data_IF_902230795864
#
_entry.id   IF_902230795864
#
_cell.length_a   1.000
_cell.length_b   1.000
_cell.length_c   1.000
_cell.angle_alpha   90.00
_cell.angle_beta   90.00
_cell.angle_gamma   90.00
#
_symmetry.space_group_name_H-M   'P 1'
#
loop_
_entity.id
_entity.type
_entity.pdbx_description
1 polymer ?
#
# COMPACT_ATOMS: atom_id res chain seq x y z
N UNK A 1 -20.20 -13.19 12.98
CA UNK A 1 -20.01 -14.42 12.22
C UNK A 1 -18.36 -14.70 12.24
N UNK A 2 -18.89 -16.23 13.11
CA UNK A 2 -16.86 -16.63 13.43
C UNK A 2 -16.76 -17.79 12.19
N UNK A 3 -15.45 -17.31 11.50
CA UNK A 3 -15.48 -18.26 10.77
C UNK A 3 -14.75 -20.13 10.91
N UNK A 4 -15.55 -21.08 10.59
CA UNK A 4 -14.62 -22.24 10.57
C UNK A 4 -12.89 -22.43 10.43
N UNK A 5 -13.15 -22.06 9.43
CA UNK A 5 -11.86 -22.62 8.31
C UNK A 5 -11.54 -21.31 7.77
N UNK A 6 -10.22 -20.78 7.48
CA UNK A 6 -9.65 -19.46 6.82
C UNK A 6 -9.27 -20.03 5.26
N UNK A 7 -9.70 -20.88 4.67
CA UNK A 7 -10.21 -21.41 3.13
C UNK A 7 -10.67 -20.65 2.60
N UNK A 8 -11.20 -20.51 0.97
CA UNK A 8 -11.85 -19.49 0.06
C UNK A 8 -12.88 -19.42 -0.09
N UNK A 9 -13.57 -21.16 0.29
CA UNK A 9 -14.84 -20.97 0.32
C UNK A 9 -15.43 -20.82 1.90
N UNK A 10 -15.33 -21.31 3.02
CA UNK A 10 -15.62 -20.62 3.98
C UNK A 10 -15.51 -18.99 4.24
N UNK A 11 -14.81 -18.73 3.41
CA UNK A 11 -14.85 -17.00 3.29
C UNK A 11 -15.72 -16.68 2.44
N UNK A 12 -15.72 -17.04 1.13
CA UNK A 12 -16.80 -16.79 0.29
C UNK A 12 -18.11 -17.11 0.87
N UNK A 13 -18.41 -18.18 1.31
CA UNK A 13 -19.90 -18.89 1.90
C UNK A 13 -20.70 -17.71 3.28
N UNK A 14 -19.85 -17.36 4.04
CA UNK A 14 -19.85 -16.08 4.89
C UNK A 14 -19.86 -14.59 4.56
N UNK A 15 -19.29 -14.30 2.86
CA UNK A 15 -19.30 -13.30 2.35
C UNK A 15 -20.79 -13.38 1.93
N UNK A 16 -21.26 -14.61 1.15
CA UNK A 16 -22.61 -14.76 0.47
C UNK A 16 -23.93 -14.04 1.42
N UNK A 17 -23.25 -15.15 2.41
CA UNK A 17 -24.63 -14.90 4.04
C UNK A 17 -24.51 -13.20 4.29
N UNK A 18 -23.63 -12.53 4.19
CA UNK A 18 -23.89 -11.47 4.44
C UNK A 18 -24.24 -10.39 3.65
N UNK A 19 -24.20 -10.81 2.36
CA UNK A 19 -24.72 -10.04 0.87
C UNK A 19 -26.09 -10.59 0.74
N UNK A 20 -26.54 -11.72 0.41
CA UNK A 20 -27.93 -11.97 0.58
C UNK A 20 -28.89 -12.28 2.20
N UNK A 21 -28.05 -12.51 2.82
CA UNK A 21 -29.13 -12.63 4.13
C UNK A 21 -28.75 -11.27 5.23
N UNK A 22 -27.98 -10.54 5.19
CA UNK A 22 -28.01 -9.75 5.92
C UNK A 22 -28.20 -8.15 5.24
N UNK A 23 -28.28 -8.41 4.21
CA UNK A 23 -27.82 -6.74 2.88
C UNK A 23 -29.09 -6.78 2.20
N UNK A 24 -29.39 -8.58 2.16
CA UNK A 24 -30.94 -8.45 1.45
C UNK A 24 -30.51 -8.43 0.02
N UNK A 25 -29.09 -8.44 -1.15
CA UNK A 25 -28.29 -7.83 -1.93
C UNK A 25 -28.61 -9.39 -2.48
N UNK A 26 -28.38 -8.94 -3.99
CA UNK A 26 -28.08 -10.03 -4.93
C UNK A 26 -26.11 -9.89 -5.57
N UNK A 27 -25.64 -10.94 -6.04
CA UNK A 27 -24.57 -10.74 -6.29
C UNK A 27 -24.50 -10.14 -7.99
N UNK A 28 -25.85 -10.45 -8.35
CA UNK A 28 -25.70 -9.10 -9.26
C UNK A 28 -25.77 -7.92 -9.34
N UNK A 29 -26.32 -7.44 -7.91
CA UNK A 29 -25.99 -6.41 -7.62
C UNK A 29 -24.64 -5.79 -7.58
N UNK A 30 -23.95 -6.67 -7.60
CA UNK A 30 -22.21 -6.50 -6.70
C UNK A 30 -21.59 -6.19 -8.08
N UNK A 31 -20.85 -4.90 -8.03
CA UNK A 31 -20.14 -4.05 -9.31
C UNK A 31 -19.14 -4.35 -9.11
N UNK A 32 -18.19 -4.43 -7.92
CA UNK A 32 -16.91 -4.67 -8.05
C UNK A 32 -16.48 -5.58 -6.55
N UNK A 33 -15.04 -5.86 -6.34
CA UNK A 33 -14.85 -6.48 -5.43
C UNK A 33 -13.18 -5.83 -5.04
N UNK A 34 -13.03 -5.66 -3.78
CA UNK A 34 -11.40 -5.91 -3.72
C UNK A 34 -11.02 -6.59 -2.69
N UNK A 35 -9.74 -7.44 -3.04
CA UNK A 35 -9.06 -7.73 -1.57
C UNK A 35 -7.54 -7.60 -1.97
N UNK A 36 -6.75 -8.27 -1.28
CA UNK A 36 -5.13 -8.23 -0.98
C UNK A 36 -4.51 -9.69 -2.03
N UNK A 37 -3.49 -9.78 -1.58
CA UNK A 37 -2.86 -10.42 -3.11
C UNK A 37 -2.97 -11.47 -2.38
N UNK A 38 -3.26 -12.17 -1.07
CA UNK A 38 -3.16 -13.68 -0.57
C UNK A 38 -3.79 -14.45 -1.91
N UNK A 39 -3.05 -15.84 -2.19
CA UNK A 39 -3.78 -17.12 -2.77
C UNK A 39 -5.39 -17.31 -2.58
N UNK A 40 -5.61 -17.40 -1.23
CA UNK A 40 -7.02 -17.33 -0.47
C UNK A 40 -8.04 -16.49 -1.00
N UNK A 41 -7.37 -15.28 -1.91
CA UNK A 41 -8.62 -13.99 -1.90
C UNK A 41 -8.32 -13.90 -3.77
N UNK A 42 -6.97 -13.61 -3.85
CA UNK A 42 -6.73 -13.29 -5.31
C UNK A 42 -6.73 -14.51 -6.28
N UNK A 43 -6.40 -16.17 -5.35
CA UNK A 43 -6.63 -16.89 -6.79
C UNK A 43 -7.65 -16.72 -7.68
N UNK A 44 -6.78 -17.19 -9.35
CA UNK A 44 -7.87 -16.79 -10.64
C UNK A 44 -7.96 -18.05 -10.59
N UNK A 45 -7.59 -19.39 -10.09
CA UNK A 45 -8.60 -20.53 -10.08
C UNK A 45 -9.54 -20.87 -9.01
N UNK A 46 -9.09 -20.17 -7.86
CA UNK A 46 -9.94 -21.09 -6.43
C UNK A 46 -10.01 -20.24 -5.70
N UNK A 47 -9.49 -18.44 -5.87
CA UNK A 47 -9.86 -18.17 -4.93
C UNK A 47 -11.02 -17.79 -4.45
N UNK A 48 -11.56 -16.38 -3.59
CA UNK A 48 -12.41 -15.37 -3.52
C UNK A 48 -12.89 -15.11 -4.74
N UNK A 49 -11.89 -14.36 -5.19
CA UNK A 49 -12.63 -13.23 -6.49
C UNK A 49 -12.66 -14.49 -7.76
N UNK A 50 -12.18 -15.47 -7.55
CA UNK A 50 -12.94 -16.87 -8.91
C UNK A 50 -14.46 -16.85 -8.25
N UNK A 51 -14.59 -16.88 -7.31
CA UNK A 51 -15.92 -17.25 -6.77
C UNK A 51 -16.58 -16.26 -6.91
N UNK A 52 -16.48 -15.55 -6.95
CA UNK A 52 -17.41 -13.99 -7.05
C UNK A 52 -17.96 -13.99 -8.46
N UNK A 53 -16.94 -13.85 -9.20
CA UNK A 53 -16.93 -14.05 -10.87
C UNK A 53 -17.69 -15.31 -11.75
N UNK A 54 -17.79 -16.12 -10.71
CA UNK A 54 -18.08 -17.64 -11.50
C UNK A 54 -20.31 -17.25 -11.05
N UNK A 55 -20.17 -16.44 -10.14
CA UNK A 55 -22.05 -15.81 -10.03
C UNK A 55 -22.05 -14.57 -10.99
N UNK A 56 -21.15 -13.85 -11.18
CA UNK A 56 -21.54 -12.86 -11.27
C UNK A 56 -19.88 -12.52 -12.39
N UNK A 57 -19.85 -12.52 -13.91
CA UNK A 57 -18.87 -12.68 -14.31
C UNK A 57 -18.47 -10.79 -14.90
N UNK A 58 -19.34 -10.02 -14.21
CA UNK A 58 -19.39 -8.58 -14.70
C UNK A 58 -18.39 -7.94 -13.36
N UNK A 59 -18.62 -8.83 -12.27
CA UNK A 59 -17.71 -8.31 -11.27
C UNK A 59 -16.41 -7.47 -11.32
N UNK A 60 -15.96 -6.32 -11.12
CA UNK A 60 -14.93 -5.63 -11.46
C UNK A 60 -14.06 -6.20 -9.92
N UNK A 61 -12.63 -6.78 -10.72
CA UNK A 61 -11.52 -7.16 -8.91
C UNK A 61 -10.94 -6.51 -9.38
N UNK A 62 -10.66 -5.61 -8.16
CA UNK A 62 -8.83 -4.44 -7.40
C UNK A 62 -8.15 -5.46 -6.81
N UNK A 63 -6.92 -5.81 -7.50
CA UNK A 63 -6.27 -5.68 -6.09
C UNK A 63 -5.89 -4.80 -5.62
N UNK A 64 -5.85 -4.75 -4.15
CA UNK A 64 -5.77 -3.63 -3.03
C UNK A 64 -4.30 -2.88 -3.44
N UNK A 65 -4.34 -1.74 -4.08
CA UNK A 65 -3.31 -0.60 -4.42
C UNK A 65 -2.40 -0.67 -3.15
N UNK A 66 -2.42 -0.49 -2.10
CA UNK A 66 -1.58 -0.09 -0.84
C UNK A 66 -0.99 -1.84 -0.78
N UNK A 67 -1.73 -2.93 -1.29
CA UNK A 67 -0.69 -4.60 -1.06
C UNK A 67 -0.19 -3.92 -2.44
N UNK A 68 -0.48 -3.95 -3.44
CA UNK A 68 0.53 -4.26 -4.73
C UNK A 68 1.67 -3.38 -4.22
N UNK A 69 1.71 -2.40 -3.90
CA UNK A 69 2.58 -1.22 -3.72
C UNK A 69 3.81 -2.21 -2.73
N UNK A 70 2.89 -2.33 -1.70
CA UNK A 70 4.05 -3.58 -0.81
C UNK A 70 4.59 -4.64 -1.21
N UNK A 71 4.08 -5.07 -2.43
CA UNK A 71 4.48 -6.04 -2.99
C UNK A 71 5.62 -5.79 -4.50
N UNK A 72 5.70 -4.63 -4.94
CA UNK A 72 6.10 -3.87 -5.65
C UNK A 72 7.49 -3.99 -4.77
N UNK A 73 7.66 -3.01 -4.09
CA UNK A 73 8.79 -3.15 -2.71
C UNK A 73 9.84 -4.28 -2.08
N UNK A 74 8.92 -5.41 -1.86
CA UNK A 74 8.73 -6.86 -1.29
C UNK A 74 10.21 -7.72 -2.73
N UNK A 75 9.38 -7.59 -4.10
CA UNK A 75 9.86 -8.03 -4.92
C UNK A 75 11.64 -7.54 -5.14
N UNK A 76 11.07 -5.87 -5.62
CA UNK A 76 12.41 -5.00 -6.21
C UNK A 76 13.49 -4.48 -5.01
N UNK A 77 13.15 -4.15 -4.31
CA UNK A 77 13.74 -3.72 -3.20
C UNK A 77 14.50 -5.20 -2.43
N UNK A 78 13.61 -6.43 -2.25
CA UNK A 78 14.20 -7.00 -0.95
C UNK A 78 14.51 -8.08 -1.72
N UNK A 79 14.25 -8.59 -2.64
CA UNK A 79 15.22 -9.96 -3.65
C UNK A 79 15.98 -9.93 -4.63
N UNK A 80 16.27 -8.46 -5.11
CA UNK A 80 16.54 -8.38 -6.40
C UNK A 80 18.06 -8.25 -6.28
N UNK A 81 18.07 -7.21 -5.73
CA UNK A 81 19.70 -6.36 -5.51
C UNK A 81 20.37 -6.81 -4.21
N UNK A 82 21.32 -7.91 -3.93
CA UNK A 82 22.18 -7.78 -3.13
C UNK A 82 22.46 -7.47 -1.68
N UNK A 83 23.04 -5.79 -2.05
CA UNK A 83 23.28 -5.18 -1.63
C UNK A 83 22.01 -4.33 0.01
N UNK A 84 21.16 -4.49 -0.50
CA UNK A 84 19.75 -4.20 -0.19
C UNK A 84 19.04 -5.20 0.45
N UNK A 85 19.52 -6.43 0.27
CA UNK A 85 18.43 -7.72 0.81
C UNK A 85 19.63 -8.28 2.11
N UNK A 86 21.21 -8.20 1.83
CA UNK A 86 22.32 -7.84 2.99
C UNK A 86 21.86 -6.76 4.05
N UNK A 87 21.57 -5.46 3.76
CA UNK A 87 21.39 -4.45 4.49
C UNK A 87 19.84 -5.13 5.12
N UNK A 88 19.12 -5.39 4.78
CA UNK A 88 17.36 -5.64 5.42
C UNK A 88 17.50 -7.06 6.60
N UNK A 89 18.37 -8.17 5.96
CA UNK A 89 18.54 -9.00 6.65
C UNK A 89 19.79 -8.57 8.07
N UNK A 90 20.38 -7.78 8.00
CA UNK A 90 21.63 -7.21 8.97
C UNK A 90 20.28 -6.30 10.26
N UNK A 91 19.87 -5.70 9.52
CA UNK A 91 18.72 -4.52 10.07
C UNK A 91 17.55 -5.21 10.84
N UNK A 92 17.01 -6.16 10.05
CA UNK A 92 15.57 -6.89 10.59
C UNK A 92 16.09 -7.99 11.60
N UNK A 93 17.18 -8.78 11.35
CA UNK A 93 17.52 -9.92 12.54
C UNK A 93 18.39 -9.64 13.71
N UNK A 94 19.52 -8.99 13.55
CA UNK A 94 20.46 -8.31 14.22
C UNK A 94 20.22 -6.94 15.17
N UNK A 95 19.87 -6.26 14.59
CA UNK A 95 19.70 -4.63 15.48
C UNK A 95 17.99 -5.26 16.04
N UNK A 96 17.23 -5.76 15.51
CA UNK A 96 15.74 -5.96 16.63
C UNK A 96 15.98 -6.82 18.13
N UNK A 97 17.03 -7.60 17.35
CA UNK A 97 17.34 -8.57 18.72
C UNK A 97 17.60 -8.06 19.88
N UNK A 98 19.12 -6.87 19.24
CA UNK A 98 19.88 -6.23 20.66
C UNK A 98 19.21 -5.00 20.92
N UNK A 99 18.16 -4.39 20.58
CA UNK A 99 17.97 -3.15 20.76
C UNK A 99 16.61 -3.35 20.82
N UNK A 100 15.78 -3.52 22.11
CA UNK A 100 14.36 -3.45 22.54
C UNK A 100 13.39 -2.93 22.28
N UNK A 101 14.00 -1.46 21.92
CA UNK A 101 13.40 -0.07 21.45
C UNK A 101 13.48 0.30 20.21
N UNK A 102 13.73 -0.86 19.19
CA UNK A 102 13.29 -0.79 18.01
C UNK A 102 11.97 -1.27 17.60
N UNK A 103 11.38 -0.73 17.04
CA UNK A 103 9.76 -1.54 16.69
C UNK A 103 10.27 -2.90 15.79
N UNK A 104 9.16 -4.07 16.07
CA UNK A 104 9.47 -4.85 15.13
C UNK A 104 9.13 -5.25 13.93
N UNK A 105 10.21 -5.24 12.86
CA UNK A 105 10.42 -5.28 11.54
C UNK A 105 9.46 -6.06 11.18
N UNK A 106 8.17 -5.79 10.89
CA UNK A 106 7.03 -6.64 10.38
C UNK A 106 7.74 -7.15 8.87
N UNK A 107 7.25 -8.47 8.35
CA UNK A 107 7.84 -8.97 7.05
C UNK A 107 6.71 -8.28 6.10
N UNK A 108 5.59 -7.79 6.86
CA UNK A 108 4.47 -7.53 5.67
C UNK A 108 4.43 -5.91 5.04
N UNK A 109 4.30 -5.04 6.36
CA UNK A 109 4.74 -3.52 6.17
C UNK A 109 5.16 -3.00 6.42
N UNK A 110 6.10 -2.28 4.79
CA UNK A 110 7.14 -1.42 4.75
C UNK A 110 7.05 -0.10 5.27
N UNK A 111 6.35 0.86 5.86
CA UNK A 111 6.09 1.75 6.66
C UNK A 111 6.78 1.32 7.77
N UNK A 112 6.93 0.09 8.39
CA UNK A 112 7.89 -0.27 10.22
C UNK A 112 9.12 -0.36 9.30
N UNK A 113 9.88 -0.80 7.92
CA UNK A 113 10.74 -0.86 7.45
C UNK A 113 11.47 0.58 7.25
N UNK A 114 11.10 1.37 7.01
CA UNK A 114 10.75 2.80 6.70
C UNK A 114 11.02 3.56 8.55
N UNK A 115 10.44 3.24 9.37
CA UNK A 115 10.70 3.95 10.16
C UNK A 115 12.26 3.23 11.08
N UNK A 116 12.52 2.14 10.81
CA UNK A 116 13.46 1.30 10.91
C UNK A 116 14.63 2.02 10.82
N UNK A 117 14.70 1.78 9.18
CA UNK A 117 16.17 2.34 8.54
C UNK A 117 16.20 3.85 9.03
N UNK A 118 15.17 4.73 9.10
CA UNK A 118 15.10 5.77 9.66
C UNK A 118 15.95 6.18 10.79
N UNK A 119 15.26 5.25 11.85
CA UNK A 119 15.93 5.12 13.01
C UNK A 119 17.57 4.84 13.35
N UNK A 120 17.92 3.76 12.64
CA UNK A 120 19.62 3.44 12.00
C UNK A 120 19.95 4.30 11.81
N UNK A 121 19.78 5.06 10.53
CA UNK A 121 20.21 6.54 9.79
C UNK A 121 20.48 7.55 10.90
N UNK A 122 19.27 7.72 11.60
CA UNK A 122 19.77 8.97 12.71
C UNK A 122 20.44 8.87 13.86
N UNK A 123 20.47 7.52 13.96
CA UNK A 123 21.48 7.24 15.43
C UNK A 123 22.40 6.34 14.75
N UNK A 124 22.84 6.55 13.40
CA UNK A 124 24.11 5.29 13.31
C UNK A 124 25.69 5.39 14.39
N UNK A 125 25.81 6.61 14.31
CA UNK A 125 27.39 7.07 15.14
C UNK A 125 26.92 6.80 16.70
N UNK A 126 26.15 6.22 17.01
CA UNK A 126 25.20 6.62 18.80
C UNK A 126 25.70 4.86 18.31
N UNK A 127 24.66 3.97 17.46
CA UNK A 127 24.85 2.52 17.38
C UNK A 127 25.77 2.25 17.51
N UNK A 128 26.85 2.56 16.60
CA UNK A 128 27.95 2.41 16.50
C UNK A 128 29.05 2.29 17.61
N UNK A 129 28.87 3.43 18.57
CA UNK A 129 29.75 3.93 19.56
C UNK A 129 29.08 2.51 20.98
N UNK A 130 27.97 2.62 20.70
CA UNK A 130 27.13 1.44 21.91
C UNK A 130 27.87 0.23 21.74
N UNK A 131 27.75 -0.36 20.42
CA UNK A 131 28.08 -1.91 20.39
C UNK A 131 29.28 -2.02 20.71
N UNK A 132 30.11 -0.60 20.03
CA UNK A 132 31.77 -0.87 20.52
C UNK A 132 32.31 -1.12 22.10
N UNK A 133 30.76 0.06 22.84
CA UNK A 133 31.39 -0.27 24.35
C UNK A 133 31.08 -1.72 25.09
N UNK A 134 29.87 -2.10 24.44
CA UNK A 134 29.51 -3.69 24.64
C UNK A 134 30.07 -4.49 24.05
N UNK A 135 31.05 -4.50 23.36
CA UNK A 135 32.18 -5.70 22.62
C UNK A 135 33.67 -5.41 23.52
N UNK A 136 33.66 -3.96 24.46
CA UNK A 136 35.35 -4.03 25.03
C UNK A 136 34.59 -4.28 26.22
N UNK A 137 33.38 -4.21 27.09
CA UNK A 137 32.99 -4.15 28.33
C UNK A 137 32.06 -5.73 28.97
N UNK A 138 31.42 -6.10 27.98
CA UNK A 138 31.35 -7.46 28.12
C UNK A 138 32.19 -8.46 28.27
N UNK A 139 31.54 -9.48 29.51
CA UNK A 139 32.55 -10.51 30.20
C UNK A 139 31.56 -11.76 29.24
N UNK A 140 30.68 -11.94 28.79
CA UNK A 140 29.95 -12.95 28.48
C UNK A 140 30.73 -13.22 27.08
N UNK A 141 31.26 -14.31 26.40
CA UNK A 141 31.93 -14.46 25.31
C UNK A 141 31.10 -14.69 24.10
N UNK A 142 30.17 -14.64 24.53
CA UNK A 142 28.94 -15.24 23.11
C UNK A 142 28.30 -14.05 22.82
N UNK A 143 27.96 -12.88 23.80
CA UNK A 143 27.58 -11.57 23.32
C UNK A 143 28.64 -11.01 22.85
N UNK A 144 29.80 -10.91 23.15
CA UNK A 144 30.80 -9.89 22.44
C UNK A 144 31.39 -10.63 20.75
N UNK A 145 31.18 -11.91 21.08
CA UNK A 145 31.25 -12.52 19.35
C UNK A 145 30.25 -11.35 18.55
N UNK A 146 29.26 -11.86 18.81
CA UNK A 146 28.03 -11.33 18.36
C UNK A 146 27.54 -9.66 18.00
N UNK A 147 28.27 -9.31 18.86
CA UNK A 147 28.14 -7.62 19.25
C UNK A 147 29.64 -7.77 18.21
N UNK A 148 30.43 -7.72 18.12
CA UNK A 148 31.82 -7.77 16.94
C UNK A 148 31.42 -8.10 15.63
N UNK A 149 31.14 -9.28 15.38
CA UNK A 149 30.16 -9.37 14.33
C UNK A 149 28.83 -8.39 13.77
N UNK A 150 28.41 -7.91 14.31
CA UNK A 150 27.63 -6.70 13.82
C UNK A 150 28.33 -5.55 13.82
N UNK A 151 29.65 -4.93 14.58
CA UNK A 151 30.04 -4.10 14.34
C UNK A 151 30.52 -4.37 12.45
N UNK A 152 31.48 -5.17 12.43
CA UNK A 152 32.16 -5.57 11.20
C UNK A 152 31.02 -5.48 9.96
N UNK A 153 29.68 -6.10 9.93
CA UNK A 153 28.83 -5.86 9.48
C UNK A 153 28.17 -4.45 9.03
N UNK A 154 27.96 -3.57 10.03
CA UNK A 154 27.31 -2.21 9.78
C UNK A 154 28.67 -1.39 9.74
N UNK A 155 30.02 -1.32 9.83
CA UNK A 155 31.23 -0.64 9.50
C UNK A 155 31.71 -1.42 8.24
N UNK A 156 30.51 -1.21 6.74
CA UNK A 156 31.01 -1.66 5.43
C UNK A 156 30.78 -0.24 4.91
N UNK A 157 31.64 0.04 3.51
CA UNK A 157 30.65 1.25 2.79
C UNK A 157 29.50 0.75 2.24
N UNK A 158 29.33 -0.57 2.10
CA UNK A 158 27.90 -1.16 1.39
C UNK A 158 26.24 -0.85 2.05
N UNK A 159 27.11 -1.23 3.61
CA UNK A 159 25.80 -0.95 4.28
C UNK A 159 25.46 0.47 4.38
N UNK A 160 26.39 1.68 4.66
CA UNK A 160 26.47 2.91 4.92
C UNK A 160 25.41 3.67 3.42
N UNK A 161 26.18 2.96 2.20
CA UNK A 161 26.00 3.26 1.03
C UNK A 161 24.13 3.33 0.90
N UNK A 162 23.96 1.99 1.34
CA UNK A 162 22.41 1.29 1.55
C UNK A 162 21.60 1.77 1.99
N UNK A 163 22.11 2.49 3.35
CA UNK A 163 21.50 3.16 4.71
C UNK A 163 20.97 4.83 3.84
N UNK A 164 22.13 5.32 2.94
CA UNK A 164 21.80 6.60 2.80
C UNK A 164 20.87 6.47 1.51
N UNK A 165 21.38 5.64 0.66
CA UNK A 165 20.38 5.35 -0.59
C UNK A 165 18.84 4.90 -0.20
N UNK A 166 18.52 3.68 0.28
CA UNK A 166 16.73 3.17 1.04
C UNK A 166 16.51 4.58 1.98
N UNK A 167 16.81 5.52 2.59
CA UNK A 167 16.43 6.63 3.15
C UNK A 167 15.26 7.40 2.73
N UNK A 168 15.67 8.03 1.19
CA UNK A 168 14.94 8.97 0.53
C UNK A 168 13.99 7.81 -0.33
N UNK A 169 14.72 7.16 -1.03
CA UNK A 169 13.31 5.94 -1.44
C UNK A 169 12.48 5.47 -0.99
N UNK A 170 12.62 5.21 0.56
CA UNK A 170 11.43 4.30 1.01
C UNK A 170 10.75 5.56 2.11
N UNK A 171 11.36 7.23 2.05
CA UNK A 171 9.81 8.08 2.40
C UNK A 171 9.46 8.71 1.24
N UNK A 172 10.29 8.75 0.12
CA UNK A 172 8.83 8.46 -1.02
C UNK A 172 7.86 7.69 -0.94
N UNK A 173 8.24 6.57 -1.15
CA UNK A 173 7.14 5.30 -1.44
C UNK A 173 5.70 5.25 0.02
N UNK A 174 6.69 5.27 0.97
CA UNK A 174 5.26 5.40 2.18
C UNK A 174 4.50 6.90 2.51
N UNK A 175 5.27 7.60 1.25
CA UNK A 175 3.88 9.06 1.50
C UNK A 175 3.10 8.80 0.55
N UNK A 176 3.54 7.95 -0.51
CA UNK A 176 2.40 8.11 -1.30
C UNK A 176 1.77 6.43 -0.51
N UNK A 177 2.19 5.78 -0.14
CA UNK A 177 1.15 4.45 0.57
C UNK A 177 0.53 5.14 1.76
N UNK A 178 1.22 5.77 2.40
CA UNK A 178 0.12 6.67 3.42
C UNK A 178 -1.30 7.22 2.58
N UNK A 179 -1.24 7.83 1.47
CA UNK A 179 -2.01 8.38 0.84
C UNK A 179 -3.04 7.17 -0.02
N UNK A 180 -2.19 5.64 0.02
CA UNK A 180 -3.13 4.93 -0.43
C UNK A 180 -3.98 4.29 0.82
N UNK A 181 -3.88 4.06 1.84
CA UNK A 181 -4.31 4.16 3.07
C UNK A 181 -5.52 4.99 3.33
N UNK A 182 -5.69 6.13 2.77
CA UNK A 182 -6.68 7.34 3.34
C UNK A 182 -7.87 6.76 3.29
N UNK A 183 -9.18 7.24 4.25
CA UNK A 183 -9.92 7.02 4.19
C UNK A 183 -11.01 6.90 3.20
N UNK A 184 -11.00 7.80 2.40
CA UNK A 184 -11.78 8.67 1.28
C UNK A 184 -10.63 8.48 0.08
N UNK A 185 -10.22 7.75 0.16
CA UNK A 185 -9.21 7.22 -1.39
C UNK A 185 -10.38 6.85 -2.39
N UNK A 186 -10.06 7.10 -3.43
CA UNK A 186 -11.42 6.73 -4.27
C UNK A 186 -9.66 6.22 -5.75
N UNK A 187 -10.64 5.47 -6.67
CA UNK A 187 -9.66 4.96 -7.48
C UNK A 187 -8.86 6.27 -8.87
N UNK A 188 -9.38 6.91 -9.03
CA UNK A 188 -8.52 8.36 -10.01
C UNK A 188 -7.50 8.70 -8.78
N UNK A 189 -7.66 9.02 -7.25
CA UNK A 189 -6.56 9.87 -6.59
C UNK A 189 -5.37 8.52 -6.46
N UNK A 190 -6.13 7.14 -6.10
CA UNK A 190 -4.86 6.27 -6.08
C UNK A 190 -4.49 5.97 -7.23
N UNK A 191 -4.51 6.21 -8.80
CA UNK A 191 -3.89 6.09 -9.54
C UNK A 191 -2.99 7.03 -10.10
N UNK A 192 -3.73 8.55 -9.69
CA UNK A 192 -2.91 9.84 -9.41
C UNK A 192 -1.41 9.57 -8.87
N UNK A 193 -1.97 9.09 -7.74
CA UNK A 193 -0.70 9.02 -6.75
C UNK A 193 0.27 7.84 -6.84
N UNK A 194 0.42 6.89 -8.02
CA UNK A 194 0.82 6.14 -8.41
C UNK A 194 1.79 6.39 -9.60
N UNK A 195 0.99 6.84 -10.78
CA UNK A 195 1.20 7.90 -11.81
C UNK A 195 2.73 8.95 -11.15
N UNK A 196 2.27 9.83 -10.16
CA UNK A 196 3.35 10.58 -9.60
C UNK A 196 4.59 9.77 -8.89
N UNK A 197 4.65 8.82 -8.64
CA UNK A 197 5.26 8.11 -7.57
C UNK A 197 5.91 7.64 -8.81
N UNK A 198 5.76 7.09 -10.05
CA UNK A 198 6.50 6.63 -11.11
C UNK A 198 6.72 6.95 -12.04
N UNK A 199 6.76 8.92 -12.48
CA UNK A 199 7.12 9.96 -12.66
C UNK A 199 9.05 10.85 -11.45
N UNK A 200 8.50 10.32 -10.23
CA UNK A 200 9.08 10.91 -9.52
C UNK A 200 10.26 9.97 -9.45
N UNK A 201 10.30 8.86 -9.92
CA UNK A 201 11.46 7.74 -10.01
C UNK A 201 12.05 7.89 -10.61
N UNK A 202 11.49 7.81 -12.16
CA UNK A 202 11.93 8.28 -13.27
C UNK A 202 12.76 9.48 -13.29
N UNK A 203 12.49 10.68 -12.83
CA UNK A 203 13.36 11.89 -12.62
C UNK A 203 14.53 11.69 -12.01
N UNK A 204 14.46 10.71 -10.77
CA UNK A 204 15.54 10.27 -10.03
C UNK A 204 16.33 9.35 -10.59
N UNK A 205 16.03 8.56 -11.58
CA UNK A 205 17.07 7.50 -12.57
C UNK A 205 17.44 8.64 -13.63
N UNK A 206 16.91 9.76 -13.95
CA UNK A 206 17.23 10.27 -15.17
C UNK A 206 18.42 11.58 -14.45
N UNK A 207 18.52 11.95 -13.24
CA UNK A 207 18.60 12.58 -12.29
C UNK A 207 19.63 12.56 -11.47
N UNK A 208 21.33 12.79 -11.51
CA UNK A 208 22.23 12.63 -10.47
C UNK A 208 21.94 12.99 -9.88
N UNK A 209 21.49 14.38 -9.52
CA UNK A 209 21.43 15.18 -8.34
C UNK A 209 21.49 14.24 -6.88
N UNK A 210 20.43 13.36 -6.97
CA UNK A 210 20.13 12.24 -5.49
C UNK A 210 21.14 11.27 -5.59
N UNK A 211 21.73 10.58 -6.44
CA UNK A 211 23.23 9.74 -6.58
C UNK A 211 24.04 10.53 -6.18
N UNK A 212 24.39 11.54 -6.27
CA UNK A 212 25.61 12.29 -5.77
C UNK A 212 25.60 12.89 -4.29
N UNK A 213 24.46 13.24 -3.84
CA UNK A 213 24.31 13.74 -2.52
C UNK A 213 24.44 12.35 -1.64
N UNK A 214 23.60 11.06 -2.32
CA UNK A 214 23.74 9.55 -1.95
C UNK A 214 25.11 9.37 -1.01
N UNK A 215 26.28 9.19 -2.52
CA UNK A 215 27.22 9.03 -2.50
C UNK A 215 27.99 9.76 -1.60
N UNK A 216 28.09 11.10 -1.80
CA UNK A 216 28.97 12.16 -0.60
C UNK A 216 28.71 12.05 0.72
N UNK A 217 27.30 11.68 1.68
CA UNK A 217 26.66 11.49 2.22
C UNK A 217 27.72 10.24 2.74
N UNK A 218 27.68 9.27 2.07
CA UNK A 218 28.34 8.14 2.40
C UNK A 218 30.00 7.83 2.52
N UNK A 219 30.29 8.82 2.02
CA UNK A 219 32.09 8.99 2.12
C UNK A 219 32.32 10.08 2.88
N UNK A 220 31.02 10.91 3.88
CA UNK A 220 31.62 11.35 4.75
C UNK A 220 31.33 10.48 6.06
N UNK A 221 30.34 9.89 6.07
CA UNK A 221 30.01 8.64 7.11
C UNK A 221 31.64 7.79 7.01
N UNK A 222 31.54 8.05 6.02
CA UNK A 222 33.13 6.29 6.04
C UNK A 222 34.33 7.25 6.65
N UNK A 223 34.76 8.22 6.21
CA UNK A 223 35.62 9.42 6.59
C UNK A 223 35.34 9.44 7.98
N UNK A 224 34.34 9.40 9.29
CA UNK A 224 34.16 9.91 10.15
C UNK A 224 33.91 8.66 10.90
N UNK A 225 33.94 7.12 10.51
CA UNK A 225 33.70 5.81 11.10
C UNK A 225 34.91 5.46 10.68
N UNK A 226 35.69 5.64 10.10
CA UNK A 226 36.92 4.70 9.55
C UNK A 226 36.86 3.85 8.86
N UNK A 227 35.75 3.70 7.90
CA UNK A 227 35.57 2.76 6.61
C UNK A 227 36.09 3.30 5.59
N UNK A 228 37.08 1.82 5.31
CA UNK A 228 37.72 2.13 4.15
C UNK A 228 36.95 1.90 2.64
N UNK A 229 36.72 3.12 1.97
CA UNK A 229 36.16 2.33 0.76
C UNK A 229 36.86 1.90 -0.33
N UNK A 230 36.08 0.84 -0.44
CA UNK A 230 36.94 -0.43 -1.65
C UNK A 230 37.07 0.22 -2.65
N UNK A 231 37.89 -0.26 -3.03
CA UNK A 231 38.22 -0.12 -4.81
C UNK A 231 37.43 -1.00 -5.49
N UNK A 232 37.39 -0.39 -6.80
CA UNK A 232 37.00 -1.49 -7.88
C UNK A 232 37.86 -2.50 -8.23
N UNK A 233 37.09 -3.70 -8.22
CA UNK A 233 38.00 -4.82 -8.20
C UNK A 233 37.90 -5.11 -10.15
N UNK A 234 39.04 -4.82 -10.58
CA UNK A 234 39.22 -4.93 -12.22
C UNK A 234 38.65 -6.69 -12.08
N UNK A 235 37.64 -7.27 -12.82
CA UNK A 235 37.23 -8.36 -13.09
C UNK A 235 38.14 -8.56 -14.47
N UNK A 236 39.23 -9.57 -14.33
CA UNK A 236 39.95 -10.53 -15.36
C UNK A 236 38.99 -11.13 -16.18
N UNK A 237 38.93 -10.76 -17.38
CA UNK A 237 38.24 -11.54 -18.47
C UNK A 237 38.90 -12.74 -18.52
N UNK A 238 38.18 -14.26 -18.95
CA UNK A 238 38.85 -15.49 -19.03
C UNK A 238 38.93 -14.99 -21.06
N UNK A 239 40.67 -15.45 -20.99
CA UNK A 239 40.79 -15.19 -22.32
C UNK A 239 40.20 -15.66 -23.54
N UNK A 240 39.12 -17.25 -23.07
CA UNK A 240 38.76 -17.70 -23.83
C UNK A 240 37.07 -17.72 -24.24
N UNK A 241 36.85 -16.23 -23.56
CA UNK A 241 35.55 -15.60 -23.69
C UNK A 241 35.41 -14.27 -24.91
N UNK A 242 36.79 -13.99 -24.43
CA UNK A 242 37.21 -12.29 -25.21
C UNK A 242 36.76 -12.27 -26.78
N UNK A 243 36.62 -13.15 -27.62
CA UNK A 243 36.26 -12.74 -28.79
C UNK A 243 34.91 -12.28 -29.63
N UNK A 244 33.96 -11.54 -28.52
CA UNK A 244 33.02 -11.11 -29.07
C UNK A 244 31.77 -9.90 -28.37
N UNK A 245 32.65 -9.17 -27.32
CA UNK A 245 32.29 -7.97 -26.77
C UNK A 245 32.80 -6.78 -26.61
N UNK A 246 32.51 -5.90 -27.85
CA UNK A 246 32.98 -4.62 -27.65
C UNK A 246 32.23 -3.79 -27.35
N UNK A 247 31.06 -4.46 -25.97
CA UNK A 247 30.17 -3.26 -25.20
C UNK A 247 30.19 -3.72 -23.59
N UNK A 248 31.22 -4.42 -22.71
CA UNK A 248 31.23 -4.23 -21.27
C UNK A 248 31.77 -2.99 -20.95
N UNK A 249 30.75 -2.41 -19.98
CA UNK A 249 30.85 -1.45 -19.16
C UNK A 249 32.11 -2.00 -18.06
N UNK A 250 32.79 -0.99 -17.91
CA UNK A 250 33.92 -1.19 -16.99
C UNK A 250 33.39 0.43 -16.30
N UNK A 251 33.07 -0.04 -15.02
CA UNK A 251 33.40 1.57 -13.68
C UNK A 251 34.78 1.55 -13.62
N UNK A 252 35.20 2.74 -14.16
CA UNK A 252 36.58 3.32 -13.66
C UNK A 252 36.47 3.56 -12.60
N UNK A 253 35.83 3.68 -11.56
CA UNK A 253 35.58 4.50 -10.30
C UNK A 253 34.36 3.56 -9.33
N UNK A 254 34.64 4.10 -8.21
CA UNK A 254 33.59 3.02 -7.01
C UNK A 254 32.59 4.24 -7.36
N UNK A 255 32.03 5.30 -6.90
CA UNK A 255 31.19 5.90 -7.88
C UNK A 255 30.23 5.41 -8.75
N UNK A 256 31.00 4.91 -9.87
CA UNK A 256 30.18 5.02 -11.25
C UNK A 256 29.57 2.81 -11.08
N UNK A 257 30.06 2.59 -10.28
CA UNK A 257 30.38 0.92 -10.17
C UNK A 257 29.02 0.95 -9.10
N UNK A 258 28.73 1.76 -7.68
CA UNK A 258 27.68 1.88 -7.14
C UNK A 258 26.47 2.59 -7.25
N UNK A 259 26.47 3.89 -8.96
CA UNK A 259 25.73 3.88 -9.58
C UNK A 259 24.77 3.15 -10.64
N UNK A 260 25.59 2.33 -10.84
CA UNK A 260 25.06 1.10 -12.33
C UNK A 260 24.66 0.08 -11.37
N UNK A 261 25.38 -0.79 -10.35
CA UNK A 261 25.09 -1.85 -10.06
C UNK A 261 24.15 -1.93 -8.95
N UNK A 262 24.20 -1.12 -8.65
CA UNK A 262 23.34 -0.88 -7.12
C UNK A 262 22.01 0.25 -7.36
N UNK A 263 22.01 1.84 -7.55
CA UNK A 263 21.16 2.66 -7.48
C UNK A 263 20.48 2.90 -8.99
N UNK A 264 21.02 2.74 -9.28
CA UNK A 264 19.83 2.69 -10.94
C UNK A 264 19.05 1.21 -10.83
N UNK A 265 19.73 -0.10 -10.52
CA UNK A 265 19.49 -1.39 -10.39
C UNK A 265 17.66 -1.12 -9.63
N UNK A 266 18.42 -0.46 -8.51
CA UNK A 266 16.98 -0.40 -7.49
C UNK A 266 15.88 0.52 -8.07
N UNK A 267 16.81 1.61 -9.07
CA UNK A 267 15.19 2.62 -9.64
C UNK A 267 14.36 1.83 -10.68
N UNK A 268 15.29 1.05 -11.37
CA UNK A 268 15.07 0.07 -12.54
C UNK A 268 13.79 -1.02 -12.29
N UNK A 269 13.96 -2.04 -10.99
CA UNK A 269 13.41 -2.72 -10.52
C UNK A 269 12.12 -1.73 -9.64
N UNK A 270 12.38 -0.97 -9.15
CA UNK A 270 11.05 -0.06 -8.55
C UNK A 270 9.80 0.04 -9.91
N UNK A 271 10.63 0.58 -10.93
CA UNK A 271 9.68 1.16 -11.92
C UNK A 271 9.32 -0.47 -12.60
N UNK A 272 10.17 -1.13 -13.28
CA UNK A 272 9.59 -2.28 -13.40
C UNK A 272 8.25 -3.20 -12.74
N UNK A 273 8.35 -3.11 -11.01
CA UNK A 273 7.78 -3.81 -10.78
C UNK A 273 6.25 -2.68 -10.47
N UNK A 274 5.92 -1.57 -10.26
CA UNK A 274 5.43 -0.78 -10.75
C UNK A 274 4.01 -1.29 -11.55
N UNK A 275 4.78 -0.64 -13.19
CA UNK A 275 4.51 -1.44 -14.05
C UNK A 275 4.14 -2.30 -14.23
N UNK A 276 4.31 -3.51 -13.61
CA UNK A 276 3.84 -5.07 -13.50
C UNK A 276 2.43 -4.81 -13.02
N UNK A 277 2.50 -4.53 -11.83
CA UNK A 277 1.37 -4.56 -10.91
C UNK A 277 0.49 -3.78 -10.87
N UNK A 278 0.89 -2.66 -11.48
CA UNK A 278 -0.72 -1.53 -11.64
C UNK A 278 -1.02 -1.49 -12.75
N UNK A 279 -1.82 -2.94 -13.48
CA UNK A 279 -2.02 -3.42 -14.49
C UNK A 279 -2.96 -2.18 -15.54
N UNK A 280 -3.55 -3.34 -16.58
CA UNK A 280 -3.76 -2.14 -17.69
C UNK A 280 -5.45 -2.10 -17.73
N UNK A 281 -6.15 -3.02 -17.00
CA UNK A 281 -7.79 -3.26 -16.97
C UNK A 281 -8.26 -2.07 -15.86
N UNK A 282 -7.80 -1.57 -14.56
CA UNK A 282 -8.12 -0.57 -14.06
C UNK A 282 -7.44 0.80 -14.77
N UNK A 283 -6.57 0.53 -15.68
CA UNK A 283 -5.86 1.71 -16.03
C UNK A 283 -7.05 2.52 -17.05
N UNK A 284 -7.64 1.30 -17.92
CA UNK A 284 -8.48 1.50 -19.18
C UNK A 284 -10.19 1.82 -18.39
N UNK A 285 -10.21 1.37 -17.37
CA UNK A 285 -11.71 2.27 -16.65
C UNK A 285 -11.69 3.38 -16.07
N UNK A 286 -10.49 3.87 -16.06
CA UNK A 286 -10.21 5.41 -15.43
C UNK A 286 -10.04 5.89 -16.83
N UNK A 287 -9.54 5.84 -17.83
CA UNK A 287 -9.25 6.22 -18.96
C UNK A 287 -10.69 6.91 -19.54
N UNK A 288 -11.34 5.93 -19.70
CA UNK A 288 -12.75 5.75 -20.21
C UNK A 288 -13.72 6.68 -19.12
N UNK A 289 -13.69 6.55 -17.42
CA UNK A 289 -14.25 7.95 -16.78
C UNK A 289 -13.71 8.92 -17.00
N UNK A 290 -12.30 9.22 -16.91
CA UNK A 290 -11.79 10.35 -17.15
C UNK A 290 -12.57 11.41 -18.66
N UNK A 291 -12.56 10.43 -19.95
CA UNK A 291 -12.84 11.38 -20.99
C UNK A 291 -14.41 11.29 -20.32
N UNK A 292 -15.35 10.15 -19.90
CA UNK A 292 -16.94 10.92 -19.47
C UNK A 292 -16.97 12.02 -18.96
N UNK A 293 -15.61 12.79 -17.44
CA UNK A 293 -16.00 13.72 -16.87
C UNK A 293 -15.73 15.02 -17.90
N UNK A 294 -14.43 14.35 -18.97
CA UNK A 294 -14.36 15.55 -19.76
C UNK A 294 -15.41 15.83 -20.60
N UNK A 295 -15.85 15.20 -20.91
CA UNK A 295 -17.61 15.10 -21.43
C UNK A 295 -16.72 14.71 -23.19
N UNK A 296 -15.88 14.17 -23.34
CA UNK A 296 -15.37 14.04 -24.37
C UNK A 296 -15.06 12.01 -25.39
N UNK A 297 -15.78 11.18 -24.28
CA UNK A 297 -15.92 10.15 -25.10
C UNK A 297 -15.54 9.52 -26.47
N UNK A 298 -14.46 8.55 -26.24
CA UNK A 298 -14.46 7.88 -27.67
C UNK A 298 -15.30 7.30 -27.88
N UNK A 299 -15.85 6.41 -28.73
CA UNK A 299 -16.76 5.35 -29.27
C UNK A 299 -16.31 3.80 -28.59
N UNK A 300 -14.77 4.13 -28.71
CA UNK A 300 -14.11 2.81 -27.54
C UNK A 300 -14.76 2.80 -26.34
N UNK A 301 -14.81 4.23 -25.78
CA UNK A 301 -15.33 3.95 -24.03
C UNK A 301 -16.53 3.95 -24.16
N UNK A 302 -17.25 4.29 -24.74
CA UNK A 302 -18.53 3.84 -24.88
C UNK A 302 -18.80 2.28 -24.90
N UNK A 303 -18.59 1.69 -25.89
CA UNK A 303 -18.77 0.44 -26.29
C UNK A 303 -18.05 -0.54 -24.81
N UNK A 304 -17.00 0.16 -24.23
CA UNK A 304 -16.28 -0.41 -22.70
C UNK A 304 -17.39 -0.71 -21.60
N UNK A 305 -17.84 0.86 -21.69
CA UNK A 305 -19.06 1.21 -20.50
C UNK A 305 -19.88 0.26 -20.60
N UNK A 306 -21.06 0.11 -22.09
CA UNK A 306 -22.01 -0.76 -22.09
C UNK A 306 -21.33 -2.47 -21.58
N UNK A 307 -20.12 -3.03 -22.09
CA UNK A 307 -20.04 -4.18 -21.77
C UNK A 307 -19.39 -4.38 -20.50
N UNK A 308 -18.97 -4.01 -19.81
CA UNK A 308 -18.43 -3.81 -18.33
C UNK A 308 -19.80 -3.44 -17.38
N UNK A 309 -20.69 -2.53 -17.60
CA UNK A 309 -21.60 -2.16 -16.60
C UNK A 309 -22.82 -2.20 -17.64
N UNK A 310 -22.98 -2.37 -18.60
CA UNK A 310 -24.60 -2.53 -19.19
C UNK A 310 -25.36 -1.11 -19.61
N UNK A 311 -24.26 -0.32 -19.63
CA UNK A 311 -24.82 1.25 -19.98
C UNK A 311 -24.81 1.27 -21.16
N UNK A 312 -26.01 2.09 -21.49
CA UNK A 312 -26.48 2.53 -22.97
C UNK A 312 -25.70 2.86 -23.61
N UNK A 313 -24.92 3.00 -24.92
CA UNK A 313 -24.04 3.90 -25.31
C UNK A 313 -24.81 4.91 -26.04
N UNK A 314 -25.63 5.39 -26.49
CA UNK A 314 -26.81 6.06 -26.96
C UNK A 314 -27.18 7.02 -26.34
N UNK A 315 -28.14 6.06 -25.36
CA UNK A 315 -28.20 7.18 -24.23
C UNK A 315 -27.16 7.93 -23.75
N UNK A 316 -26.19 7.35 -23.05
CA UNK A 316 -25.21 8.17 -22.51
C UNK A 316 -24.41 9.40 -23.44
N UNK A 317 -24.91 9.53 -24.68
CA UNK A 317 -24.21 10.01 -25.90
C UNK A 317 -24.56 11.28 -26.18
N UNK A 318 -26.42 11.32 -25.64
CA UNK A 318 -26.94 11.90 -25.77
C UNK A 318 -27.14 12.88 -24.82
N UNK A 319 -26.80 12.50 -23.60
CA UNK A 319 -27.20 13.28 -22.41
C UNK A 319 -25.79 13.65 -22.16
N UNK A 320 -24.60 13.33 -22.83
CA UNK A 320 -23.49 13.93 -22.34
C UNK A 320 -23.87 15.33 -23.86
N UNK A 321 -23.88 15.45 -24.48
CA UNK A 321 -24.48 16.41 -25.58
C UNK A 321 -25.23 17.59 -24.92
N UNK A 322 -26.09 17.16 -24.23
CA UNK A 322 -26.91 17.93 -23.68
C UNK A 322 -25.92 18.44 -22.59
N UNK A 323 -25.23 17.94 -21.22
CA UNK A 323 -24.68 18.34 -20.19
C UNK A 323 -23.49 19.47 -21.27
N UNK A 324 -23.05 19.28 -22.26
CA UNK A 324 -21.76 20.28 -22.92
C UNK A 324 -22.57 21.64 -22.73
N UNK A 325 -23.69 21.80 -22.91
CA UNK A 325 -24.44 22.91 -23.26
C UNK A 325 -25.32 23.36 -21.85
N UNK A 326 -25.08 22.74 -20.71
CA UNK A 326 -25.84 23.52 -19.26
C UNK A 326 -24.24 24.63 -18.98
N UNK A 327 -24.64 25.35 -18.37
CA UNK A 327 -23.60 26.50 -17.26
C UNK A 327 -23.18 25.84 -16.64
N UNK A 328 -21.93 26.58 -15.86
CA UNK A 328 -20.96 26.26 -14.42
C UNK A 328 -21.60 24.38 -14.25
N UNK A 329 -21.09 24.07 -14.91
CA UNK A 329 -21.23 22.20 -15.03
C UNK A 329 -19.21 21.78 -14.19
N UNK A 330 -19.74 21.27 -13.78
CA UNK A 330 -17.87 21.10 -12.84
C UNK A 330 -17.38 20.21 -14.14
N UNK A 331 -16.01 20.83 -13.93
CA UNK A 331 -15.25 20.81 -14.96
C UNK A 331 -13.26 20.21 -14.30
N UNK A 332 -13.24 19.23 -15.09
CA UNK A 332 -11.74 18.74 -14.53
C UNK A 332 -11.45 17.66 -14.65
N UNK A 333 -10.93 16.34 -14.04
CA UNK A 333 -10.68 15.55 -13.58
C UNK A 333 -10.17 14.56 -12.28
N UNK A 334 -10.20 15.14 -11.28
CA UNK A 334 -9.80 14.65 -10.33
C UNK A 334 -11.12 14.15 -9.02
N UNK A 335 -10.78 13.55 -8.06
CA UNK A 335 -11.64 12.84 -7.26
C UNK A 335 -12.57 14.12 -6.96
N UNK A 336 -12.35 15.52 -6.31
CA UNK A 336 -12.86 16.67 -6.13
C UNK A 336 -14.40 16.79 -7.26
N UNK A 337 -13.69 16.48 -8.62
CA UNK A 337 -14.72 17.01 -9.58
C UNK A 337 -16.08 16.10 -9.54
N UNK A 338 -15.47 14.54 -9.43
CA UNK A 338 -16.57 13.32 -9.48
C UNK A 338 -17.63 13.61 -8.44
N UNK A 339 -17.00 13.88 -7.24
CA UNK A 339 -17.88 14.97 -6.12
C UNK A 339 -19.15 15.68 -6.52
N UNK A 340 -18.51 16.57 -7.05
CA UNK A 340 -18.84 17.89 -7.27
C UNK A 340 -19.68 17.66 -8.58
N UNK A 341 -19.87 16.48 -9.68
CA UNK A 341 -20.25 15.79 -10.26
C UNK A 341 -21.90 14.98 -9.70
N UNK A 342 -21.92 14.82 -8.69
CA UNK A 342 -22.77 13.98 -8.18
C UNK A 342 -23.24 14.94 -7.30
N UNK A 343 -23.00 15.89 -6.76
CA UNK A 343 -23.71 16.72 -5.96
C UNK A 343 -23.98 17.81 -7.10
N UNK A 344 -23.89 18.31 -8.57
CA UNK A 344 -24.85 18.71 -9.17
C UNK A 344 -25.85 18.36 -10.00
N UNK A 345 -25.77 16.46 -10.09
CA UNK A 345 -26.39 15.94 -10.66
C UNK A 345 -27.77 15.61 -9.39
N UNK A 346 -27.48 15.40 -8.28
CA UNK A 346 -28.58 15.31 -7.11
C UNK A 346 -29.62 16.97 -7.27
N UNK A 347 -28.85 17.46 -7.31
CA UNK A 347 -29.01 19.06 -7.51
C UNK A 347 -30.45 18.95 -8.15
N UNK A 348 -31.45 19.23 -8.14
CA UNK A 348 -32.44 19.72 -8.97
C UNK A 348 -33.37 18.53 -9.70
N UNK A 349 -33.16 17.41 -9.42
CA UNK A 349 -33.61 16.24 -9.89
C UNK A 349 -32.80 15.61 -11.04
N UNK A 350 -31.37 15.80 -11.58
CA UNK A 350 -30.87 16.19 -12.74
C UNK A 350 -30.91 14.33 -12.87
N UNK A 351 -30.75 13.70 -12.24
CA UNK A 351 -30.23 12.42 -12.05
C UNK A 351 -31.33 11.53 -12.78
N UNK A 352 -32.21 11.65 -12.99
CA UNK A 352 -33.56 11.11 -13.81
C UNK A 352 -33.38 11.97 -15.40
N UNK A 353 -32.39 13.01 -15.51
CA UNK A 353 -32.61 13.21 -17.06
C UNK A 353 -31.39 12.63 -17.20
N UNK A 354 -30.11 12.41 -16.47
CA UNK A 354 -28.65 12.34 -17.23
C UNK A 354 -28.50 10.79 -16.14
N UNK A 355 -29.69 10.04 -16.58
CA UNK A 355 -29.65 8.95 -15.86
C UNK A 355 -28.48 7.60 -15.79
N UNK A 356 -27.89 7.91 -17.14
CA UNK A 356 -26.62 6.72 -17.68
C UNK A 356 -25.31 7.65 -17.03
N UNK A 357 -25.17 8.92 -17.17
CA UNK A 357 -23.99 9.66 -16.89
C UNK A 357 -24.30 9.02 -15.47
N UNK A 358 -24.98 9.44 -14.92
CA UNK A 358 -25.11 9.73 -13.39
C UNK A 358 -24.08 8.10 -12.81
N UNK A 359 -25.16 7.16 -13.50
CA UNK A 359 -24.98 5.79 -13.11
C UNK A 359 -23.16 5.21 -13.58
N UNK A 360 -22.74 6.05 -14.75
CA UNK A 360 -20.86 5.62 -14.54
C UNK A 360 -20.29 6.37 -13.29
N UNK A 361 -21.10 7.57 -12.96
CA UNK A 361 -20.18 8.17 -11.63
C UNK A 361 -20.56 7.96 -10.82
N UNK A 362 -21.32 7.02 -10.33
CA UNK A 362 -21.67 6.56 -9.43
C UNK A 362 -21.33 4.91 -9.03
N UNK A 363 -21.73 4.41 -10.04
CA UNK A 363 -20.67 3.26 -9.73
C UNK A 363 -19.23 3.17 -9.99
N UNK A 364 -18.31 4.23 -10.62
CA UNK A 364 -17.19 4.38 -10.30
C UNK A 364 -16.62 5.00 -9.12
N UNK A 365 -17.48 5.76 -8.65
CA UNK A 365 -17.37 6.48 -7.32
C UNK A 365 -17.05 5.03 -6.02
N UNK A 366 -18.47 3.83 -6.38
CA UNK A 366 -18.44 2.79 -5.31
C UNK A 366 -17.43 1.41 -5.84
N UNK A 367 -16.76 1.89 -6.67
CA UNK A 367 -15.30 0.95 -7.20
C UNK A 367 -14.17 0.90 -5.72
N UNK A 368 -14.19 -0.13 -4.67
CA UNK A 368 -13.27 -0.44 -4.02
C UNK A 368 -11.85 -0.08 -4.38
N UNK A 369 -11.07 0.76 -3.89
CA UNK A 369 -9.31 0.50 -4.12
C UNK A 369 -8.73 0.19 -3.48
N UNK A 370 -9.11 -0.34 -1.71
CA UNK A 370 -8.53 -0.79 -0.56
C UNK A 370 -9.26 -1.14 0.78
N UNK A 371 -8.84 -2.40 0.76
CA UNK A 371 -9.68 -2.97 2.12
C UNK A 371 -9.08 -2.14 3.46
N UNK A 372 -8.23 -1.27 3.57
CA UNK A 372 -7.43 -0.68 4.45
C UNK A 372 -8.63 -0.32 5.66
N UNK A 373 -10.00 -0.32 5.51
CA UNK A 373 -10.59 -0.29 6.42
C UNK A 373 -10.82 -1.42 7.50
N UNK A 374 -10.79 -2.41 6.92
CA UNK A 374 -10.78 -3.57 7.39
C UNK A 374 -9.30 -3.87 8.18
N UNK A 375 -8.30 -3.49 7.59
CA UNK A 375 -7.01 -3.45 8.09
C UNK A 375 -7.26 -2.95 9.80
N UNK A 376 -7.80 -1.34 10.12
CA UNK A 376 -7.78 -0.16 11.23
C UNK A 376 -8.72 -1.12 12.06
N UNK A 377 -9.62 -1.26 11.41
CA UNK A 377 -11.18 -2.67 12.11
C UNK A 377 -9.85 -3.92 12.82
N UNK A 378 -9.02 -4.52 12.15
CA UNK A 378 -8.37 -5.12 12.88
C UNK A 378 -7.10 -4.72 13.59
N UNK A 379 -6.59 -3.77 13.46
CA UNK A 379 -6.20 -2.99 14.48
C UNK A 379 -6.91 -2.55 16.01
N UNK A 380 -8.10 -2.46 15.69
CA UNK A 380 -8.85 -1.63 16.81
C UNK A 380 -9.07 -3.30 17.63
N UNK A 381 -9.14 -4.23 16.97
CA UNK A 381 -9.53 -5.69 17.48
C UNK A 381 -8.56 -6.06 18.23
N UNK A 382 -7.32 -5.76 18.22
CA UNK A 382 -6.00 -6.18 18.84
C UNK A 382 -5.73 -5.59 20.21
N UNK A 383 -6.51 -4.25 20.60
CA UNK A 383 -6.58 -3.39 21.47
C UNK A 383 -8.58 -3.85 22.30
N UNK A 384 -9.41 -4.36 21.75
CA UNK A 384 -10.16 -4.48 22.57
C UNK A 384 -10.33 -6.36 22.95
N UNK A 385 -9.87 -6.85 22.35
CA UNK A 385 -9.43 -8.39 22.60
C UNK A 385 -8.13 -8.76 23.08
N UNK A 386 -7.47 -8.21 24.32
CA UNK A 386 -6.49 -8.55 24.89
C UNK A 386 -6.00 -10.17 25.60
N UNK A 387 -5.29 -10.50 25.60
CA UNK A 387 -4.96 -11.41 26.30
C UNK A 387 -5.93 -11.43 27.45
N UNK A 388 -5.67 -11.05 28.28
CA UNK A 388 -6.65 -10.70 29.59
C UNK A 388 -7.83 -10.61 29.56
N UNK A 389 -8.48 -10.62 28.07
CA UNK A 389 -10.09 -9.99 27.85
C UNK A 389 -10.52 -11.60 27.37
N UNK A 390 -9.80 -12.58 27.30
CA UNK A 390 -9.89 -13.87 26.18
C UNK A 390 -11.04 -14.39 26.37
N UNK A 391 -11.80 -14.33 27.66
CA UNK A 391 -13.48 -15.24 27.97
C UNK A 391 -14.72 -13.85 27.62
N UNK A 392 -14.27 -12.96 26.70
CA UNK A 392 -15.66 -11.93 26.25
C UNK A 392 -16.08 -13.06 25.11
N UNK A 393 -17.81 -12.69 25.01
CA UNK A 393 -18.59 -13.37 24.26
C UNK A 393 -18.59 -12.78 23.09
N UNK A 394 -18.89 -12.78 21.62
CA UNK A 394 -18.91 -12.64 20.15
C UNK A 394 -19.42 -11.51 20.23
N UNK A 395 -20.53 -11.57 20.93
CA UNK A 395 -21.67 -10.39 20.65
C UNK A 395 -21.48 -9.28 21.61
N UNK A 396 -20.66 -9.01 22.55
CA UNK A 396 -19.92 -8.41 23.19
C UNK A 396 -18.71 -7.68 22.48
N UNK A 397 -18.29 -8.64 21.79
CA UNK A 397 -16.81 -7.92 20.84
C UNK A 397 -17.83 -7.27 19.71
N UNK A 398 -18.65 -7.83 19.02
CA UNK A 398 -19.00 -7.04 18.11
C UNK A 398 -19.04 -5.73 18.32
N UNK A 399 -20.18 -5.70 19.46
CA UNK A 399 -20.83 -4.19 20.24
C UNK A 399 -20.06 -3.44 20.33
N UNK A 400 -18.57 -3.87 21.02
CA UNK A 400 -17.48 -3.03 21.30
C UNK A 400 -16.89 -3.00 20.28
N UNK A 401 -16.48 -3.42 19.43
CA UNK A 401 -16.14 -3.15 17.67
C UNK A 401 -16.68 -2.11 17.17
N UNK A 402 -17.64 -2.34 17.21
CA UNK A 402 -19.26 -1.29 16.36
C UNK A 402 -18.81 -0.06 17.01
N UNK A 403 -18.56 0.15 18.14
CA UNK A 403 -18.35 1.46 18.64
C UNK A 403 -17.39 1.87 18.65
N UNK A 404 -16.09 1.19 18.86
CA UNK A 404 -14.54 1.94 18.65
C UNK A 404 -14.86 1.97 17.29
N UNK A 405 -15.11 1.04 15.95
CA UNK A 405 -14.86 1.79 14.45
C UNK A 405 -15.47 2.76 14.30
N UNK A 406 -17.01 3.18 14.56
CA UNK A 406 -17.86 4.24 14.77
C UNK A 406 -17.48 5.40 15.59
N UNK A 407 -16.51 5.54 16.29
CA UNK A 407 -16.37 6.40 17.27
C UNK A 407 -16.65 7.82 17.30
N UNK A 408 -16.82 8.75 15.70
CA UNK A 408 -17.19 9.82 15.28
C UNK A 408 -18.47 9.68 15.37
N UNK A 409 -19.79 8.50 15.17
CA UNK A 409 -20.89 8.56 15.59
C UNK A 409 -21.49 8.44 16.74
N UNK A 410 -20.46 7.75 17.74
CA UNK A 410 -20.38 7.08 19.33
C UNK A 410 -20.29 8.71 20.00
N UNK A 411 -19.23 9.45 19.79
CA UNK A 411 -19.46 10.40 20.30
C UNK A 411 -20.55 11.35 20.56
N UNK A 412 -21.39 11.22 19.55
CA UNK A 412 -22.23 12.36 18.86
C UNK A 412 -24.17 11.70 19.74
N UNK A 413 -23.74 10.89 20.20
CA UNK A 413 -24.76 10.19 20.99
C UNK A 413 -25.35 10.80 21.90
N UNK A 414 -26.25 10.88 22.32
CA UNK A 414 -27.28 11.42 23.75
C UNK A 414 -27.00 10.37 24.84
N UNK A 415 -25.91 10.44 25.02
CA UNK A 415 -25.65 9.53 26.55
C UNK A 415 -26.96 9.43 27.80
N UNK A 416 -27.76 10.90 27.86
CA UNK A 416 -28.67 10.29 28.77
C UNK A 416 -29.88 9.31 28.36
N UNK A 417 -30.15 9.54 26.92
CA UNK A 417 -30.95 8.31 26.55
C UNK A 417 -30.46 7.12 26.63
N UNK A 418 -29.39 6.97 26.15
CA UNK A 418 -28.53 5.51 26.36
C UNK A 418 -28.75 5.03 27.98
N UNK A 419 -28.71 6.14 28.74
CA UNK A 419 -28.50 5.92 30.31
C UNK A 419 -30.26 5.50 30.93
N UNK A 420 -31.24 5.92 30.30
CA UNK A 420 -32.23 5.55 30.30
C UNK A 420 -32.92 4.09 30.15
N UNK A 421 -32.70 3.84 29.01
CA UNK A 421 -32.63 2.59 27.95
C UNK A 421 -31.75 1.56 28.82
N UNK A 422 -30.62 1.84 29.52
CA UNK A 422 -29.66 0.76 30.55
C UNK A 422 -30.73 0.66 31.83
N UNK A 423 -30.99 1.58 32.30
CA UNK A 423 -31.97 0.76 33.62
C UNK A 423 -33.32 0.84 33.21
N UNK A 424 -34.19 0.27 31.95
CA UNK A 424 -35.13 -0.36 31.67
C UNK A 424 -34.33 -1.71 31.35
N UNK A 425 -33.48 -1.35 30.62
CA UNK A 425 -33.11 -3.37 30.53
C UNK A 425 -32.70 -3.89 31.58
N UNK A 426 -32.03 -3.33 32.87
CA UNK A 426 -31.41 -3.91 33.93
C UNK A 426 -32.62 -4.47 34.87
N UNK A 427 -32.53 -5.39 35.24
CA UNK A 427 -33.45 -6.69 36.44
C UNK A 427 -33.78 -5.37 37.89
N UNK A 428 -34.63 -5.48 38.17
CA UNK A 428 -34.88 -3.99 39.28
C UNK A 428 -33.77 -4.33 40.73
N UNK A 429 -33.33 -5.63 40.37
CA UNK A 429 -32.92 -6.05 41.65
C UNK A 429 -31.27 -5.77 41.44
N UNK A 430 -30.75 -4.90 40.63
CA UNK A 430 -29.50 -4.86 40.14
C UNK A 430 -29.23 -3.20 39.55
N UNK A 431 -30.33 -2.24 39.82
CA UNK A 431 -30.71 -1.21 39.23
C UNK A 431 -29.58 -0.22 39.85
N UNK A 432 -28.45 0.21 39.32
CA UNK A 432 -27.98 1.60 40.04
C UNK A 432 -28.74 2.52 40.23
N UNK A 433 -29.23 3.10 41.60
CA UNK A 433 -29.61 4.35 41.69
C UNK A 433 -28.83 5.35 40.92
N UNK A 434 -28.68 6.05 39.99
CA UNK A 434 -27.78 7.39 39.86
C UNK A 434 -28.56 8.56 40.13
#
# INVERSE_FOLDING_TARGET
MRLTAVDSQSIFDSLSSIVEKQLGLSWLDVVAVCFDGAATMAGCSNGVQSKCKEINSKIFYVHCHAHCLNLVLVDSIGRKNRIVFDFFEKVAKEINLTLKTLKSISTTRWACRFEAVAAVKNNYLAIISAIQKICDTTKIPDVRSKSRGLLMQLQTFEFIFALNMLHPLLLLIVKVNSCLQAENLDLLNSLNMIKSLKLSISQLRSDDNLFKKVYNETVECCTETGVIIPQVKKRKISSKIDQSSENQYFACTKEEEMKVTSFNVVLDDLLNGLNDRFNQETLKLILTVTNILKLEPSQEDLLYLNNVFGIDSEQIQVEIMLLKNIPNIPSGTSSKTLHQWIDFLNSNNRTYIFLHFYKVIVLFATIPVTPCSCERAFSKLTIVKTKLRSTMTQERLDALMFLFIEQQMTTNINYDEVIEEFKVMIPTKRRLEL
#
